data_IF_623293619200
#
_entry.id   IF_623293619200
#
_cell.length_a   1.000
_cell.length_b   1.000
_cell.length_c   1.000
_cell.angle_alpha   90.00
_cell.angle_beta   90.00
_cell.angle_gamma   90.00
#
_symmetry.space_group_name_H-M   'P 1'
#
loop_
_entity.id
_entity.type
_entity.pdbx_description
1 polymer ?
#
# COMPACT_ATOMS: atom_id res chain seq x y z
N UNK A 1 10.82 10.00 26.47
CA UNK A 1 10.85 8.52 25.95
C UNK A 1 12.51 8.41 25.28
N UNK A 2 12.97 7.02 25.56
CA UNK A 2 13.91 6.26 24.60
C UNK A 2 13.93 6.83 23.36
N UNK A 3 15.03 6.78 22.30
CA UNK A 3 14.66 7.22 21.08
C UNK A 3 14.54 5.98 20.53
N UNK A 4 13.62 5.82 19.44
CA UNK A 4 13.78 4.81 18.52
C UNK A 4 14.49 4.65 17.46
N UNK A 5 14.86 3.69 17.31
CA UNK A 5 15.58 3.46 15.72
C UNK A 5 15.27 3.36 14.35
N UNK A 6 14.02 3.73 14.22
CA UNK A 6 13.35 3.56 13.34
C UNK A 6 13.32 2.12 12.49
N UNK A 7 12.82 1.32 13.25
CA UNK A 7 12.16 -0.32 13.10
C UNK A 7 11.11 -0.28 12.06
N UNK A 8 11.66 -0.73 10.84
CA UNK A 8 9.60 -1.51 10.03
C UNK A 8 9.36 -2.58 10.27
N UNK A 9 9.05 -2.77 11.52
CA UNK A 9 8.11 -4.08 12.21
C UNK A 9 6.53 -4.32 12.59
N UNK A 10 5.80 -2.79 12.39
CA UNK A 10 5.02 -2.67 12.62
C UNK A 10 4.27 -3.12 12.02
N UNK A 11 4.22 -2.31 11.08
CA UNK A 11 2.61 -1.94 9.79
C UNK A 11 3.16 -2.08 8.40
N UNK A 12 2.25 -2.33 7.21
CA UNK A 12 3.48 -2.77 6.21
C UNK A 12 1.61 -2.47 5.20
N UNK A 13 2.09 -1.58 4.07
CA UNK A 13 0.88 -1.48 3.22
C UNK A 13 1.20 -0.48 1.95
N UNK A 14 0.37 -0.47 0.92
CA UNK A 14 0.69 -0.09 -0.27
C UNK A 14 0.13 1.38 -0.06
N UNK A 15 0.89 2.25 -0.72
CA UNK A 15 0.67 3.47 -1.03
C UNK A 15 -0.35 3.65 -2.21
N UNK A 16 -2.01 4.38 -1.70
CA UNK A 16 -3.00 4.31 -3.04
C UNK A 16 -3.16 5.87 -3.46
N UNK A 17 -2.21 6.51 -2.29
CA UNK A 17 -2.70 7.89 -2.60
C UNK A 17 -1.39 8.81 -2.04
N UNK A 18 -0.91 9.93 -2.66
CA UNK A 18 0.11 10.94 -2.30
C UNK A 18 -0.12 12.33 -2.01
N UNK A 19 -0.83 13.24 -1.02
CA UNK A 19 -1.61 14.13 -1.18
C UNK A 19 -0.24 15.30 -1.01
N UNK A 20 0.77 15.22 -0.45
CA UNK A 20 2.11 16.18 -0.51
C UNK A 20 3.35 15.29 -0.88
N UNK A 21 4.48 15.95 -0.10
CA UNK A 21 6.12 15.34 -0.22
C UNK A 21 5.82 14.57 0.85
N UNK A 22 5.16 14.98 2.17
CA UNK A 22 5.39 14.29 3.22
C UNK A 22 4.38 13.41 3.95
N UNK A 23 3.20 13.76 3.12
CA UNK A 23 1.96 13.12 3.70
C UNK A 23 1.03 12.13 2.19
N UNK A 24 0.73 11.09 2.86
CA UNK A 24 0.61 9.90 1.81
C UNK A 24 -0.58 9.64 2.36
N UNK A 25 -1.61 8.72 1.52
CA UNK A 25 -2.31 7.24 1.99
C UNK A 25 -1.74 6.18 1.60
N UNK A 26 -2.55 5.31 2.72
CA UNK A 26 -1.98 3.66 2.64
C UNK A 26 -3.04 2.95 3.30
N UNK A 27 -3.42 2.06 1.97
CA UNK A 27 -4.32 0.83 2.64
C UNK A 27 -3.16 -0.48 3.14
N UNK A 28 -3.89 -0.52 4.34
CA UNK A 28 -2.79 -1.40 5.27
C UNK A 28 -2.70 -3.16 4.09
N UNK A 29 -1.69 -3.72 4.53
CA UNK A 29 -1.77 -5.52 4.17
C UNK A 29 -1.53 -6.28 5.54
N UNK A 30 -0.61 -5.45 6.69
CA UNK A 30 -0.58 -5.46 7.65
C UNK A 30 -1.21 -4.58 8.88
N UNK A 31 -1.81 -4.91 9.50
CA UNK A 31 -2.08 -3.49 10.41
C UNK A 31 -1.44 -3.92 11.69
N UNK A 32 -1.34 -2.56 12.31
CA UNK A 32 -0.79 -2.35 13.84
C UNK A 32 -1.92 -1.91 14.42
N UNK A 33 -2.34 -1.93 15.76
CA UNK A 33 -3.67 -1.38 16.74
C UNK A 33 -3.62 -0.39 16.55
N UNK A 34 -3.12 0.27 16.27
CA UNK A 34 -2.92 2.44 15.76
C UNK A 34 -3.84 2.72 14.15
N UNK A 35 -3.42 1.13 13.35
CA UNK A 35 -4.00 1.56 11.99
C UNK A 35 -5.03 1.23 11.89
N UNK A 36 -5.98 2.42 10.62
CA UNK A 36 -7.21 1.97 10.41
C UNK A 36 -7.04 1.26 8.87
N UNK A 37 -8.07 0.10 8.33
CA UNK A 37 -7.76 -0.32 6.91
C UNK A 37 -6.87 0.75 5.69
N UNK A 38 -7.69 2.18 5.23
CA UNK A 38 -6.75 3.04 5.02
C UNK A 38 -6.72 3.92 6.06
N UNK A 39 -5.52 4.62 5.89
CA UNK A 39 -4.73 5.32 6.52
C UNK A 39 -4.66 6.33 5.86
N UNK A 40 -4.38 7.59 6.51
CA UNK A 40 -3.59 8.78 5.87
C UNK A 40 -2.35 8.79 7.05
N UNK A 41 -0.86 8.75 6.61
CA UNK A 41 0.47 9.40 7.15
C UNK A 41 0.88 10.63 6.52
N UNK A 42 1.65 10.84 8.02
CA UNK A 42 3.03 11.92 7.71
C UNK A 42 3.84 11.39 7.90
N UNK A 43 5.34 11.98 7.15
CA UNK A 43 6.47 11.76 6.86
C UNK A 43 6.79 12.34 8.39
N UNK A 44 7.71 11.76 9.75
CA UNK A 44 8.20 12.01 10.54
C UNK A 44 9.46 12.79 10.40
N UNK A 45 9.76 13.80 11.13
CA UNK A 45 10.79 14.71 10.81
C UNK A 45 10.75 15.21 9.78
N UNK A 46 10.57 15.58 8.97
CA UNK A 46 10.32 16.28 7.97
C UNK A 46 9.04 16.94 7.39
N UNK A 47 9.87 18.16 6.90
CA UNK A 47 8.51 19.09 6.34
C UNK A 47 8.83 19.44 4.73
N UNK A 48 7.83 19.00 4.10
CA UNK A 48 7.89 19.04 2.64
C UNK A 48 7.23 20.68 2.06
N UNK A 49 7.91 21.38 0.97
CA UNK A 49 6.68 22.74 0.53
C UNK A 49 5.68 22.21 0.18
N UNK A 50 4.46 23.83 0.39
CA UNK A 50 3.51 23.80 0.35
C UNK A 50 3.14 22.96 -1.31
N UNK A 51 2.26 22.38 -1.53
CA UNK A 51 1.60 22.18 -2.81
C UNK A 51 1.05 23.27 -3.85
N UNK A 52 0.81 24.27 -3.27
CA UNK A 52 0.68 25.52 -4.16
C UNK A 52 1.49 26.01 -4.56
N UNK A 53 2.79 25.89 -4.35
CA UNK A 53 4.39 26.39 -4.78
C UNK A 53 4.94 25.06 -6.00
N UNK A 54 5.67 25.86 -6.63
CA UNK A 54 6.24 24.81 -7.92
C UNK A 54 7.20 23.77 -6.93
N UNK A 55 7.84 24.24 -6.13
CA UNK A 55 8.84 23.33 -5.42
C UNK A 55 7.80 22.04 -4.25
N UNK A 56 6.66 22.81 -4.00
CA UNK A 56 5.81 21.68 -3.50
C UNK A 56 5.09 20.50 -4.26
N UNK A 57 5.02 21.14 -5.65
CA UNK A 57 4.74 20.44 -6.59
C UNK A 57 5.63 19.40 -6.88
N UNK A 58 6.95 19.85 -7.49
CA UNK A 58 7.77 18.73 -7.46
C UNK A 58 8.17 18.26 -6.58
N UNK A 59 7.98 18.28 -5.44
CA UNK A 59 8.52 17.22 -3.97
C UNK A 59 7.06 16.20 -4.45
N UNK A 60 6.14 16.51 -4.42
CA UNK A 60 4.93 15.57 -4.88
C UNK A 60 5.06 14.65 -5.72
N UNK A 61 5.56 15.32 -7.17
CA UNK A 61 5.64 14.72 -8.07
C UNK A 61 6.73 13.70 -7.75
N UNK A 62 7.82 14.09 -7.19
CA UNK A 62 8.72 12.97 -6.78
C UNK A 62 8.54 11.83 -5.96
N UNK A 63 7.78 12.43 -4.95
CA UNK A 63 6.76 11.49 -3.83
C UNK A 63 6.14 10.44 -4.52
N UNK A 64 5.09 10.62 -5.27
CA UNK A 64 4.65 10.11 -6.25
C UNK A 64 5.41 9.07 -7.24
N UNK A 65 6.85 9.51 -7.88
CA UNK A 65 7.58 8.45 -8.65
C UNK A 65 7.91 7.75 -7.67
N UNK A 66 8.08 7.80 -6.53
CA UNK A 66 8.64 6.76 -5.38
C UNK A 66 7.62 5.56 -5.28
N UNK A 67 6.39 6.14 -4.55
CA UNK A 67 6.06 5.56 -3.38
C UNK A 67 4.67 5.37 -4.23
N UNK A 68 4.39 5.64 -5.14
CA UNK A 68 2.94 5.25 -5.88
C UNK A 68 2.44 3.97 -6.45
N UNK A 69 1.64 2.92 -5.74
CA UNK A 69 1.67 1.89 -6.01
C UNK A 69 2.49 0.73 -5.46
N UNK A 70 3.80 1.25 -5.06
CA UNK A 70 4.75 0.84 -3.86
C UNK A 70 4.01 0.31 -3.01
N UNK A 71 4.78 -1.10 -2.48
CA UNK A 71 4.86 -1.57 -1.11
C UNK A 71 5.26 -1.14 -0.13
N UNK A 72 5.04 -0.40 1.27
CA UNK A 72 6.30 0.08 2.09
C UNK A 72 5.78 -0.63 3.17
N UNK A 73 6.97 -0.25 4.07
CA UNK A 73 7.32 -0.60 5.95
C UNK A 73 6.94 0.44 6.26
N UNK A 74 5.96 0.61 7.74
CA UNK A 74 5.53 2.03 8.59
C UNK A 74 6.47 1.25 9.63
N UNK A 75 7.03 2.52 10.12
CA UNK A 75 7.60 2.18 11.78
C UNK A 75 6.71 3.59 12.27
N UNK A 76 5.72 3.34 13.30
CA UNK A 76 4.86 4.73 13.77
C UNK A 76 4.96 5.44 15.27
N UNK A 77 5.52 6.09 15.62
CA UNK A 77 5.17 6.75 16.63
C UNK A 77 4.71 6.22 18.02
N UNK A 78 5.59 5.69 18.48
CA UNK A 78 4.98 4.90 20.17
C UNK A 78 4.03 5.19 20.83
N UNK A 79 4.50 6.90 20.78
CA UNK A 79 3.79 8.00 22.04
C UNK A 79 2.24 8.11 21.27
N UNK A 80 1.28 7.48 21.94
CA UNK A 80 -0.08 6.62 21.92
C UNK A 80 -0.69 8.31 21.87
N UNK A 81 -0.44 9.23 22.31
CA UNK A 81 -0.95 10.60 22.93
C UNK A 81 -0.63 11.49 21.51
N UNK A 82 0.64 11.31 21.03
CA UNK A 82 0.82 12.14 19.78
C UNK A 82 1.18 11.00 18.22
N UNK A 83 0.79 10.17 18.61
CA UNK A 83 1.37 8.97 17.08
C UNK A 83 0.87 9.47 15.75
N UNK A 84 -0.35 10.28 16.28
CA UNK A 84 -1.31 11.39 15.15
C UNK A 84 -1.01 12.62 15.13
N UNK A 85 -0.80 13.32 14.50
CA UNK A 85 -1.13 14.24 14.31
C UNK A 85 -2.35 15.27 14.09
N UNK A 86 -2.36 16.76 14.45
CA UNK A 86 -3.65 17.78 14.31
C UNK A 86 -4.41 17.20 13.17
N UNK A 87 -4.28 16.81 12.04
CA UNK A 87 -4.97 16.20 10.64
C UNK A 87 -5.63 15.01 11.07
N UNK A 88 -5.11 14.00 12.23
CA UNK A 88 -5.31 12.81 12.32
C UNK A 88 -4.67 11.94 11.69
N UNK A 89 -3.37 12.58 10.85
CA UNK A 89 -2.44 11.26 10.39
C UNK A 89 -1.70 11.13 11.26
N UNK A 90 -1.27 9.30 10.88
CA UNK A 90 -0.27 8.49 11.75
C UNK A 90 1.00 9.63 11.38
N UNK A 91 1.61 9.62 12.54
CA UNK A 91 3.27 10.26 12.41
C UNK A 91 4.28 8.75 12.05
N UNK A 92 5.12 8.37 10.67
CA UNK A 92 5.40 7.61 10.59
C UNK A 92 7.11 7.49 10.03
N UNK A 93 8.29 6.60 9.97
CA UNK A 93 9.08 6.90 9.06
C UNK A 93 8.66 5.88 8.53
N UNK A 94 8.86 5.80 6.88
CA UNK A 94 8.45 4.47 5.84
C UNK A 94 9.52 3.80 5.11
N UNK A 95 9.57 2.93 4.57
CA UNK A 95 10.75 2.02 4.14
C UNK A 95 9.84 1.60 2.58
N UNK A 96 11.10 1.92 2.17
CA UNK A 96 10.58 0.71 0.73
C UNK A 96 10.78 -0.35 0.71
N UNK A 97 10.37 -1.49 -0.09
CA UNK A 97 10.42 -2.87 0.19
C UNK A 97 11.44 -3.21 -1.59
N UNK A 98 11.84 -4.16 -1.20
CA UNK A 98 12.95 -5.09 -2.46
C UNK A 98 11.84 -6.13 -2.99
N UNK A 99 12.42 -6.66 -4.16
CA UNK A 99 11.45 -7.87 -4.44
C UNK A 99 11.37 -9.17 -3.66
N UNK A 100 12.51 -9.33 -3.00
CA UNK A 100 12.52 -10.14 -1.61
C UNK A 100 11.64 -9.70 -0.30
N UNK A 101 10.86 -8.62 -0.13
CA UNK A 101 10.31 -8.25 0.60
C UNK A 101 11.35 -7.80 1.73
N UNK A 102 12.15 -7.53 2.09
CA UNK A 102 13.06 -6.48 2.28
C UNK A 102 12.95 -5.15 2.47
N UNK A 103 13.01 -4.79 3.76
CA UNK A 103 13.03 -3.23 3.56
C UNK A 103 14.49 -2.52 3.30
N UNK A 104 14.45 -1.63 2.34
CA UNK A 104 15.40 -0.83 2.01
C UNK A 104 15.85 0.41 2.35
N UNK A 105 17.03 0.24 3.04
CA UNK A 105 17.62 1.99 3.07
C UNK A 105 18.32 2.60 2.34
N UNK A 106 18.08 4.16 2.35
CA UNK A 106 17.63 4.53 3.64
C UNK A 106 15.76 5.03 3.69
N UNK A 107 15.34 5.29 4.60
CA UNK A 107 13.59 5.57 4.72
C UNK A 107 13.44 6.87 3.55
N UNK A 108 12.00 6.57 3.41
CA UNK A 108 12.05 7.57 2.66
C UNK A 108 11.80 8.71 3.02
N UNK A 109 11.99 9.43 4.20
CA UNK A 109 12.06 10.59 5.18
C UNK A 109 13.44 11.40 4.98
N UNK A 110 14.22 10.03 5.07
CA UNK A 110 15.85 10.66 4.27
C UNK A 110 15.76 11.16 2.89
N UNK A 111 15.40 9.88 1.53
CA UNK A 111 14.96 10.02 0.37
C UNK A 111 14.32 11.39 -0.17
N UNK A 112 13.58 11.83 0.65
CA UNK A 112 13.09 13.24 0.44
C UNK A 112 14.12 14.64 0.78
N UNK A 113 14.62 14.32 1.58
CA UNK A 113 15.88 15.22 2.07
C UNK A 113 16.95 15.60 1.01
N UNK A 114 17.54 14.45 1.19
CA UNK A 114 18.99 13.85 0.12
C UNK A 114 17.92 14.54 -1.04
N UNK A 115 17.15 14.53 -1.68
CA UNK A 115 16.55 15.16 -2.53
C UNK A 115 16.00 16.69 -3.11
N UNK A 116 16.35 17.15 -1.88
CA UNK A 116 15.82 18.81 -1.75
C UNK A 116 14.41 18.86 -2.34
N UNK A 117 13.79 17.47 -1.77
CA UNK A 117 12.05 18.20 -1.94
C UNK A 117 11.00 17.76 -0.82
N UNK A 118 12.04 17.63 0.54
CA UNK A 118 11.27 18.41 2.15
C UNK A 118 12.70 18.79 2.69
N UNK A 119 13.03 19.47 3.76
CA UNK A 119 13.88 19.91 4.65
C UNK A 119 13.28 19.26 5.96
N UNK A 120 14.35 19.00 6.87
CA UNK A 120 14.38 18.34 8.31
C UNK A 120 13.80 19.88 8.95
N UNK A 121 13.12 18.73 9.96
CA UNK A 121 11.95 20.26 10.82
C UNK A 121 11.55 18.59 11.75
N UNK A 122 12.20 18.66 12.63
CA UNK A 122 12.52 17.80 14.10
C UNK A 122 11.40 18.32 14.94
N UNK A 123 10.86 16.77 15.33
CA UNK A 123 9.61 17.47 16.17
C UNK A 123 9.69 16.55 17.50
N UNK A 124 10.34 17.03 18.39
CA UNK A 124 10.57 16.97 20.09
C UNK A 124 8.96 16.09 20.74
N UNK A 125 8.01 16.22 20.36
CA UNK A 125 6.61 15.48 20.94
C UNK A 125 6.52 13.65 20.17
N UNK A 126 7.46 13.43 18.88
CA UNK A 126 7.47 12.36 18.48
C UNK A 126 8.73 11.57 19.11
N UNK A 127 8.93 10.30 18.75
CA UNK A 127 9.91 9.39 19.84
C UNK A 127 11.28 9.40 18.60
N UNK A 128 10.64 9.64 17.42
CA UNK A 128 11.83 9.55 16.07
C UNK A 128 13.09 11.02 16.52
N UNK A 129 14.26 10.56 16.03
CA UNK A 129 15.33 11.19 15.66
C UNK A 129 16.18 11.20 14.68
N UNK A 130 16.38 12.25 13.85
CA UNK A 130 16.71 12.51 12.35
C UNK A 130 18.19 11.90 12.74
N UNK A 131 18.99 12.17 13.83
CA UNK A 131 20.55 11.79 13.55
C UNK A 131 20.32 10.03 14.14
N UNK A 132 19.08 9.34 14.05
CA UNK A 132 19.71 7.92 14.69
C UNK A 132 19.23 7.35 13.47
N UNK A 133 17.31 7.63 12.67
CA UNK A 133 17.41 6.94 10.87
C UNK A 133 17.70 7.81 10.03
N UNK A 134 18.86 8.10 9.85
CA UNK A 134 19.53 8.80 9.33
C UNK A 134 21.35 7.81 9.16
N UNK A 135 21.20 7.00 10.29
CA UNK A 135 22.19 6.04 10.83
C UNK A 135 21.62 4.96 9.84
N UNK A 136 22.42 3.49 9.15
CA UNK A 136 21.77 2.21 9.08
C UNK A 136 21.48 1.88 10.06
N UNK A 137 20.55 1.17 10.63
CA UNK A 137 19.99 0.42 11.65
C UNK A 137 20.59 -1.06 11.50
N UNK A 138 20.99 -1.90 12.23
CA UNK A 138 21.42 -3.03 12.30
C UNK A 138 20.69 -4.53 11.67
N UNK A 139 21.06 -4.59 10.88
CA UNK A 139 19.76 -5.76 10.09
C UNK A 139 20.00 -7.13 10.63
N UNK A 140 19.00 -7.88 10.46
CA UNK A 140 17.88 -7.59 9.67
C UNK A 140 16.61 -7.13 9.96
N UNK A 141 16.07 -6.83 9.45
CA UNK A 141 14.43 -6.25 10.55
C UNK A 141 13.43 -7.30 10.00
N UNK A 142 12.37 -7.28 11.13
CA UNK A 142 11.81 -8.76 11.15
C UNK A 142 11.16 -9.68 10.16
N UNK A 143 12.51 -10.69 10.38
CA UNK A 143 11.82 -12.48 9.51
C UNK A 143 10.39 -12.41 9.39
N UNK A 144 9.44 -12.46 10.55
CA UNK A 144 8.27 -12.70 10.74
C UNK A 144 7.94 -11.95 9.60
N UNK A 145 7.86 -10.29 9.65
CA UNK A 145 6.64 -9.38 8.55
C UNK A 145 7.22 -9.97 7.80
N UNK A 146 8.34 -10.14 6.55
CA UNK A 146 8.91 -10.17 5.82
C UNK A 146 7.92 -11.87 5.30
N UNK A 147 8.19 -12.76 5.64
CA UNK A 147 7.76 -14.11 5.63
C UNK A 147 5.79 -13.73 5.79
N UNK A 148 5.21 -13.38 6.48
CA UNK A 148 3.72 -12.46 6.50
C UNK A 148 3.70 -12.03 5.05
N UNK A 149 4.24 -10.86 4.86
CA UNK A 149 4.00 -10.05 3.71
C UNK A 149 4.28 -10.76 2.21
N UNK A 150 5.64 -12.04 2.08
CA UNK A 150 5.65 -13.07 1.25
C UNK A 150 4.17 -13.91 1.48
N UNK A 151 3.67 -13.97 2.11
CA UNK A 151 2.57 -15.23 1.80
C UNK A 151 1.02 -14.87 1.54
N UNK A 152 0.90 -13.53 2.07
CA UNK A 152 0.16 -12.69 1.29
C UNK A 152 -0.06 -11.81 0.15
N UNK A 153 1.12 -11.90 -0.24
CA UNK A 153 1.56 -10.74 -1.74
C UNK A 153 1.81 -11.78 -2.88
N UNK A 154 2.53 -13.30 -2.89
CA UNK A 154 2.68 -13.75 -3.55
C UNK A 154 1.09 -14.70 -3.76
N UNK A 155 0.95 -14.72 -5.10
CA UNK A 155 0.11 -15.70 -5.43
C UNK A 155 0.04 -17.48 -4.93
N UNK A 156 -0.94 -17.82 -4.61
CA UNK A 156 -0.89 -19.18 -4.05
C UNK A 156 -0.67 -20.12 -4.81
N UNK A 157 0.49 -21.05 -4.96
CA UNK A 157 0.70 -22.19 -6.16
C UNK A 157 -0.92 -22.66 -7.38
N UNK A 158 -2.10 -22.67 -5.94
CA UNK A 158 -3.05 -23.18 -6.64
C UNK A 158 -3.68 -22.62 -7.92
N UNK A 159 -3.39 -21.45 -7.73
CA UNK A 159 -3.62 -20.46 -9.39
C UNK A 159 -2.90 -20.93 -10.27
N UNK A 160 -1.84 -21.84 -10.87
CA UNK A 160 -1.56 -22.33 -11.66
C UNK A 160 -1.46 -23.43 -11.60
N UNK A 161 -3.01 -24.16 -11.84
CA UNK A 161 -2.60 -25.65 -12.48
C UNK A 161 -3.40 -25.22 -14.42
N UNK A 162 -2.07 -25.92 -14.94
CA UNK A 162 -2.43 -25.50 -16.63
C UNK A 162 -3.71 -26.28 -16.93
N UNK A 163 -4.57 -25.50 -17.52
CA UNK A 163 -5.69 -26.03 -18.43
C UNK A 163 -6.04 -27.39 -18.80
N UNK A 164 -6.50 -28.34 -18.48
CA UNK A 164 -6.66 -29.96 -19.26
C UNK A 164 -6.76 -29.75 -20.58
N UNK A 165 -6.77 -29.60 -21.59
CA UNK A 165 -6.75 -29.68 -22.59
C UNK A 165 -8.31 -30.79 -22.58
N UNK A 166 -9.21 -30.19 -23.37
CA UNK A 166 -10.92 -30.56 -23.41
C UNK A 166 -10.72 -31.97 -24.75
N UNK A 167 -10.49 -33.45 -24.13
CA UNK A 167 -10.26 -34.13 -25.21
C UNK A 167 -11.65 -34.20 -25.92
N UNK A 168 -11.61 -34.49 -27.15
CA UNK A 168 -13.12 -34.16 -28.30
C UNK A 168 -13.53 -35.63 -28.48
N UNK A 169 -14.65 -35.49 -28.66
CA UNK A 169 -15.33 -36.84 -28.74
C UNK A 169 -15.56 -37.75 -29.92
N UNK A 170 -15.79 -39.26 -29.85
CA UNK A 170 -16.32 -39.45 -31.16
C UNK A 170 -18.03 -40.07 -30.95
N UNK A 171 -18.74 -40.27 -32.06
CA UNK A 171 -19.96 -39.27 -31.86
C UNK A 171 -21.20 -41.38 -31.97
N UNK A 172 -22.22 -40.51 -31.65
CA UNK A 172 -23.25 -41.48 -32.01
C UNK A 172 -24.43 -41.05 -32.72
N UNK A 173 -24.74 -41.81 -33.73
CA UNK A 173 -26.04 -41.36 -34.71
C UNK A 173 -27.48 -41.71 -34.18
N UNK A 174 -28.28 -41.00 -34.43
CA UNK A 174 -29.50 -41.45 -34.87
C UNK A 174 -30.99 -40.07 -34.59
N UNK A 175 -31.35 -39.39 -35.64
CA UNK A 175 -32.80 -39.41 -36.48
C UNK A 175 -33.60 -38.86 -35.27
N UNK A 176 -34.46 -37.43 -35.50
CA UNK A 176 -34.96 -37.82 -35.61
C UNK A 176 -36.07 -35.97 -35.94
N UNK A 177 -36.03 -35.64 -37.44
CA UNK A 177 -37.37 -34.90 -37.86
C UNK A 177 -37.57 -33.51 -38.14
N UNK A 178 -37.04 -32.44 -38.42
CA UNK A 178 -37.85 -31.30 -39.05
C UNK A 178 -38.92 -30.62 -38.18
N UNK A 179 -38.77 -29.25 -38.02
CA UNK A 179 -39.59 -28.40 -39.00
C UNK A 179 -39.03 -26.69 -38.27
N UNK A 180 -38.79 -25.92 -39.47
CA UNK A 180 -38.77 -24.16 -39.70
C UNK A 180 -40.12 -23.78 -38.90
N UNK A 181 -39.70 -22.93 -37.65
CA UNK A 181 -40.31 -21.86 -38.17
C UNK A 181 -39.69 -20.40 -37.48
N UNK A 182 -39.47 -19.29 -38.26
CA UNK A 182 -38.97 -18.26 -37.91
C UNK A 182 -40.40 -17.16 -37.33
N UNK A 183 -40.16 -16.70 -36.24
CA UNK A 183 -41.21 -15.28 -36.16
C UNK A 183 -40.89 -14.66 -34.79
N UNK A 184 -40.41 -13.38 -35.43
CA UNK A 184 -40.19 -12.06 -34.71
C UNK A 184 -41.64 -11.25 -34.12
N UNK A 185 -41.23 -10.80 -32.74
CA UNK A 185 -42.32 -9.75 -32.57
C UNK A 185 -41.79 -9.52 -30.52
N UNK A 186 -41.46 -8.18 -30.50
CA UNK A 186 -41.98 -6.96 -29.67
C UNK A 186 -41.43 -7.74 -28.35
N UNK A 187 -40.70 -6.87 -27.45
CA UNK A 187 -40.47 -6.11 -26.63
C UNK A 187 -41.48 -6.37 -25.49
N UNK A 188 -40.75 -6.74 -24.12
CA UNK A 188 -41.23 -6.41 -22.42
C UNK A 188 -39.96 -6.63 -21.87
N UNK A 189 -39.62 -5.95 -20.83
CA UNK A 189 -39.13 -5.89 -19.75
C UNK A 189 -39.76 -6.01 -18.68
N UNK A 190 -39.76 -7.01 -17.56
CA UNK A 190 -40.84 -6.90 -16.56
C UNK A 190 -39.94 -6.66 -15.50
N UNK A 191 -39.56 -5.85 -14.18
CA UNK A 191 -38.93 -5.73 -13.14
C UNK A 191 -39.80 -6.32 -12.06
N UNK A 192 -39.69 -7.03 -11.16
CA UNK A 192 -40.03 -7.70 -10.37
C UNK A 192 -39.31 -6.68 -8.77
N UNK A 193 -40.68 -6.52 -7.88
CA UNK A 193 -39.90 -6.11 -6.96
C UNK A 193 -40.52 -7.29 -5.43
N UNK A 194 -39.73 -8.00 -5.08
CA UNK A 194 -40.50 -9.02 -3.95
C UNK A 194 -40.48 -8.70 -2.49
N UNK A 195 -41.35 -7.67 -2.09
CA UNK A 195 -41.89 -7.98 -0.52
C UNK A 195 -42.13 -8.69 0.39
N UNK A 196 -41.52 -9.64 1.59
CA UNK A 196 -42.18 -10.19 2.35
C UNK A 196 -41.70 -9.43 3.53
#
# INVERSE_FOLDING_TARGET
MPAAWGIPDEAAGRVVSVVSGDSLGIEMIISDPRTNYIDSIKLADIAAPSTVTAEGKAAKAYAVSLLKNKTVYLDIDDNLSQCRNQWGQLICLVYLMDERYQPIWPPVNRLMVDSSHAVLDEDTGNEFNASHWWQQPPLPLSVEMRDQLKVILEPSPAALQPDQPSSAMPPQDSNDVSILKKGGASGGYSIGYHNR
#
